data_IF_787108895589
#
_entry.id   IF_787108895589
#
_cell.length_a   1.000
_cell.length_b   1.000
_cell.length_c   1.000
_cell.angle_alpha   90.00
_cell.angle_beta   90.00
_cell.angle_gamma   90.00
#
_symmetry.space_group_name_H-M   'P 1'
#
loop_
_entity.id
_entity.type
_entity.pdbx_description
1 polymer ?
#
# COMPACT_ATOMS: atom_id res chain seq x y z
N UNK A 1 -23.38 17.99 13.74
CA UNK A 1 -22.56 17.27 13.49
C UNK A 1 -21.73 17.10 12.02
N UNK A 2 -20.45 17.16 11.63
CA UNK A 2 -19.97 16.74 10.23
C UNK A 2 -20.75 15.33 10.03
N UNK A 3 -21.19 15.66 8.76
CA UNK A 3 -21.71 14.19 7.97
C UNK A 3 -20.43 13.53 7.51
N UNK A 4 -20.02 12.22 7.55
CA UNK A 4 -19.37 11.31 7.37
C UNK A 4 -19.72 11.21 5.58
N UNK A 5 -18.61 11.10 4.75
CA UNK A 5 -18.90 10.99 3.25
C UNK A 5 -18.33 9.59 2.78
N UNK A 6 -19.35 8.85 3.05
CA UNK A 6 -19.39 7.39 2.35
C UNK A 6 -19.14 6.87 1.31
N UNK A 7 -19.54 7.74 0.50
CA UNK A 7 -19.93 7.19 -0.98
C UNK A 7 -19.92 8.27 -1.97
N UNK A 8 -19.05 8.20 -3.49
CA UNK A 8 -19.40 9.09 -4.63
C UNK A 8 -19.80 8.86 -5.49
N UNK A 9 -20.53 9.37 -6.32
CA UNK A 9 -21.65 9.81 -7.25
C UNK A 9 -20.98 10.39 -8.61
N UNK A 10 -19.71 10.91 -8.76
CA UNK A 10 -19.14 11.95 -9.87
C UNK A 10 -19.10 10.89 -11.34
N UNK A 11 -19.37 12.24 -11.87
CA UNK A 11 -19.48 11.85 -13.52
C UNK A 11 -18.82 12.68 -14.19
N UNK A 12 -17.24 12.37 -14.84
CA UNK A 12 -16.10 12.55 -15.33
C UNK A 12 -16.61 12.52 -16.77
N UNK A 13 -15.96 13.49 -17.67
CA UNK A 13 -15.56 13.35 -18.89
C UNK A 13 -14.55 12.20 -19.30
N UNK A 14 -15.54 11.34 -19.96
CA UNK A 14 -14.35 10.02 -20.60
C UNK A 14 -14.38 9.17 -19.25
N UNK A 15 -15.23 9.01 -17.97
CA UNK A 15 -15.24 8.08 -17.36
C UNK A 15 -15.56 6.78 -18.16
N UNK A 16 -14.94 5.71 -17.78
CA UNK A 16 -15.05 4.73 -18.67
C UNK A 16 -15.67 4.01 -16.45
N UNK A 17 -14.78 3.58 -16.17
CA UNK A 17 -15.58 2.94 -14.67
C UNK A 17 -15.40 3.90 -13.55
N UNK A 18 -16.34 3.01 -12.74
CA UNK A 18 -16.15 3.56 -11.15
C UNK A 18 -16.34 2.34 -10.91
N UNK A 19 -15.61 2.43 -9.36
CA UNK A 19 -14.98 1.03 -8.31
C UNK A 19 -15.23 1.33 -7.40
N UNK A 20 -16.27 0.69 -5.92
CA UNK A 20 -16.26 1.29 -4.53
C UNK A 20 -15.21 0.43 -4.17
N UNK A 21 -14.03 0.63 -3.45
CA UNK A 21 -13.69 0.11 -2.67
C UNK A 21 -14.00 -0.02 -1.22
N UNK A 22 -13.11 -0.68 -0.47
CA UNK A 22 -13.56 -1.18 1.19
C UNK A 22 -13.87 0.94 1.82
N UNK A 23 -12.54 1.15 1.53
CA UNK A 23 -12.21 2.71 1.60
C UNK A 23 -12.22 4.16 0.80
N UNK A 24 -12.07 3.35 -0.39
CA UNK A 24 -11.93 4.42 -1.70
C UNK A 24 -13.02 4.51 -2.53
N UNK A 25 -13.47 5.32 -3.66
CA UNK A 25 -13.62 5.05 -4.57
C UNK A 25 -12.88 5.11 -5.94
N UNK A 26 -13.07 5.05 -7.04
CA UNK A 26 -11.62 4.80 -7.76
C UNK A 26 -12.46 5.14 -9.34
N UNK A 27 -12.21 6.11 -9.76
CA UNK A 27 -12.62 6.57 -10.90
C UNK A 27 -11.52 6.57 -12.24
N UNK A 28 -12.12 5.71 -13.11
CA UNK A 28 -11.16 5.47 -13.95
C UNK A 28 -11.44 6.49 -15.16
N UNK A 29 -10.34 7.18 -15.87
CA UNK A 29 -10.95 8.28 -16.56
C UNK A 29 -9.56 8.40 -17.98
N UNK A 30 -10.30 8.11 -19.01
CA UNK A 30 -9.52 7.48 -19.91
C UNK A 30 -8.87 6.73 -19.83
N UNK A 31 -7.64 6.36 -20.59
CA UNK A 31 -6.52 5.02 -20.63
C UNK A 31 -5.74 4.88 -19.24
N UNK A 32 -5.63 6.30 -18.78
CA UNK A 32 -4.34 6.60 -18.22
C UNK A 32 -4.25 6.92 -17.02
N UNK A 33 -5.79 7.64 -16.37
CA UNK A 33 -5.99 8.55 -15.56
C UNK A 33 -6.74 7.66 -14.15
N UNK A 34 -6.22 7.96 -13.33
CA UNK A 34 -7.51 7.92 -12.07
C UNK A 34 -7.42 8.88 -11.23
N UNK A 35 -8.85 9.27 -10.60
CA UNK A 35 -9.54 9.84 -9.79
C UNK A 35 -10.02 9.04 -8.40
N UNK A 36 -9.47 9.06 -7.36
CA UNK A 36 -8.99 8.51 -6.53
C UNK A 36 -10.10 9.18 -5.18
N UNK A 37 -10.83 8.91 -4.67
CA UNK A 37 -11.42 9.70 -3.26
C UNK A 37 -11.42 8.65 -2.64
N UNK A 38 -10.48 9.73 -1.52
CA UNK A 38 -10.25 8.91 0.21
C UNK A 38 -11.90 8.74 1.10
N UNK A 39 -12.97 7.94 1.22
CA UNK A 39 -13.88 8.25 2.06
C UNK A 39 -13.57 7.98 2.98
N UNK A 40 -14.75 8.84 4.08
CA UNK A 40 -14.70 8.12 5.56
C UNK A 40 -15.34 6.87 6.19
N UNK A 41 -15.46 6.10 4.88
CA UNK A 41 -15.66 4.38 5.78
C UNK A 41 -14.51 3.88 5.93
N UNK A 42 -15.15 3.01 7.23
CA UNK A 42 -13.71 2.46 7.71
C UNK A 42 -14.21 0.75 7.46
N UNK A 43 -13.03 0.23 6.92
CA UNK A 43 -12.91 -1.21 7.24
C UNK A 43 -12.08 -2.19 8.30
N UNK A 44 -12.61 -3.21 9.12
CA UNK A 44 -11.65 -3.44 10.16
C UNK A 44 -12.21 -4.99 9.65
N UNK A 45 -11.31 -5.98 9.67
CA UNK A 45 -11.54 -7.54 9.57
C UNK A 45 -12.17 -7.59 8.16
N UNK A 46 -12.01 -6.98 7.17
CA UNK A 46 -12.31 -7.16 5.94
C UNK A 46 -13.84 -6.96 5.93
N UNK A 47 -14.71 -6.35 6.87
CA UNK A 47 -16.04 -5.85 6.99
C UNK A 47 -16.14 -4.36 6.75
N UNK A 48 -16.88 -3.96 6.40
CA UNK A 48 -17.43 -2.29 5.84
C UNK A 48 -18.10 -2.08 7.79
N UNK A 49 -18.00 -1.07 7.90
CA UNK A 49 -18.55 -0.54 8.93
C UNK A 49 -19.96 0.46 8.69
N UNK A 50 -20.97 0.50 9.19
CA UNK A 50 -21.74 0.59 8.27
C UNK A 50 -21.98 2.21 9.49
N UNK A 51 -20.55 3.02 10.66
CA UNK A 51 -21.28 4.67 9.77
C UNK A 51 -19.45 4.82 9.81
N UNK A 52 -19.23 6.02 9.22
CA UNK A 52 -17.68 6.35 9.01
C UNK A 52 -17.87 7.09 9.94
N UNK A 53 -16.49 8.12 10.15
CA UNK A 53 -15.40 8.50 10.83
C UNK A 53 -15.62 10.14 10.11
N UNK A 54 -16.08 11.01 10.51
CA UNK A 54 -16.14 12.45 9.56
C UNK A 54 -14.29 12.63 9.75
N UNK A 55 -14.05 13.28 8.49
CA UNK A 55 -12.57 13.99 7.94
C UNK A 55 -11.85 12.49 8.02
N UNK A 56 -11.95 11.38 8.21
CA UNK A 56 -11.17 10.31 8.06
C UNK A 56 -10.35 9.99 6.30
N UNK A 57 -11.04 10.37 5.63
CA UNK A 57 -10.13 10.30 4.45
C UNK A 57 -9.75 11.71 4.13
N UNK A 58 -10.03 12.89 4.52
CA UNK A 58 -9.16 13.73 4.35
C UNK A 58 -8.11 13.90 4.57
N UNK A 59 -7.87 13.38 6.54
CA UNK A 59 -6.49 13.61 6.93
C UNK A 59 -5.50 12.16 6.50
N UNK A 60 -6.56 11.00 5.80
CA UNK A 60 -5.18 10.15 5.09
C UNK A 60 -4.91 9.98 3.95
N UNK A 61 -5.91 11.25 2.79
CA UNK A 61 -5.39 11.54 1.70
C UNK A 61 -4.48 12.46 1.71
N UNK A 62 -4.61 13.69 2.78
CA UNK A 62 -3.81 14.67 3.02
C UNK A 62 -2.26 14.05 3.02
N UNK A 63 -2.09 13.00 4.73
CA UNK A 63 -0.83 12.35 4.84
C UNK A 63 -0.12 11.46 3.40
N UNK A 64 -1.07 10.86 3.01
CA UNK A 64 -0.32 10.17 1.61
C UNK A 64 0.18 11.02 0.67
N UNK A 65 -0.86 12.21 0.21
CA UNK A 65 0.07 13.41 -0.77
C UNK A 65 1.26 13.81 -0.47
N UNK A 66 1.20 14.09 0.96
CA UNK A 66 2.47 14.68 2.01
C UNK A 66 3.39 14.04 1.61
N UNK A 67 3.37 12.51 1.80
CA UNK A 67 4.45 11.76 1.76
C UNK A 67 5.48 11.27 0.28
N UNK A 68 3.71 11.24 -0.63
CA UNK A 68 4.03 11.50 -1.67
C UNK A 68 5.06 12.15 -2.75
N UNK A 69 4.95 13.54 -2.21
CA UNK A 69 5.26 14.55 -2.87
C UNK A 69 6.89 14.61 -1.67
N UNK A 70 7.13 14.14 -0.76
CA UNK A 70 8.22 14.33 0.25
C UNK A 70 9.33 13.43 -0.77
N UNK A 71 8.90 12.46 -1.07
CA UNK A 71 9.35 10.91 -1.75
C UNK A 71 9.45 10.83 -3.38
N UNK A 72 9.18 12.11 -3.87
CA UNK A 72 8.75 12.31 -5.59
C UNK A 72 10.64 12.14 -6.27
N UNK A 73 11.56 12.87 -5.46
CA UNK A 73 12.79 12.78 -5.77
C UNK A 73 13.24 11.47 -5.58
N UNK A 74 13.35 10.85 -4.65
CA UNK A 74 13.45 9.64 -4.45
C UNK A 74 12.97 8.02 -5.73
N UNK A 75 11.67 8.23 -5.77
CA UNK A 75 10.99 7.41 -6.81
C UNK A 75 10.18 8.07 -7.28
N UNK A 76 9.71 8.01 -8.67
CA UNK A 76 8.42 8.30 -9.57
C UNK A 76 6.80 7.77 -8.61
N UNK A 77 5.91 8.39 -8.31
CA UNK A 77 4.86 7.64 -7.97
C UNK A 77 3.47 8.31 -8.75
N UNK A 78 2.28 7.91 -8.90
CA UNK A 78 1.58 7.51 -9.44
C UNK A 78 0.43 9.25 -9.09
N UNK A 79 0.67 9.96 -7.72
CA UNK A 79 0.15 11.08 -8.19
C UNK A 79 0.74 12.27 -9.01
N UNK A 80 -0.26 12.89 -9.40
CA UNK A 80 -0.24 14.25 -10.52
C UNK A 80 -0.43 15.63 -9.19
N UNK A 81 -1.84 15.18 -8.83
CA UNK A 81 -2.22 16.63 -8.07
C UNK A 81 -3.56 15.87 -6.71
N UNK A 82 -3.40 16.84 -6.16
CA UNK A 82 -4.55 16.57 -4.79
C UNK A 82 -5.20 17.80 -4.98
N UNK A 83 -6.45 17.97 -5.80
CA UNK A 83 -7.73 19.20 -6.12
C UNK A 83 -8.02 19.14 -4.97
N UNK A 84 -8.62 18.61 -3.56
CA UNK A 84 -9.32 18.63 -2.88
C UNK A 84 -8.99 17.58 -1.46
N UNK A 85 -8.80 18.10 -0.43
CA UNK A 85 -8.48 17.21 0.79
C UNK A 85 -8.77 15.57 0.40
N UNK A 86 -9.83 15.19 -0.05
CA UNK A 86 -9.81 13.68 -0.07
C UNK A 86 -10.00 12.88 -1.59
N UNK A 87 -9.55 14.04 -2.32
CA UNK A 87 -8.70 13.61 -4.12
C UNK A 87 -7.59 13.82 -4.46
N UNK A 88 -7.48 12.53 -4.52
CA UNK A 88 -5.81 12.48 -5.60
C UNK A 88 -6.12 12.13 -6.64
N UNK A 89 -6.01 12.76 -7.97
CA UNK A 89 -5.66 12.44 -9.01
C UNK A 89 -4.09 12.19 -9.64
N UNK A 90 -4.28 10.71 -10.08
CA UNK A 90 -2.92 10.04 -10.63
C UNK A 90 -2.81 9.50 -11.78
N UNK A 91 -2.27 9.22 -12.50
CA UNK A 91 -1.69 8.00 -13.47
C UNK A 91 -2.30 6.56 -12.95
N UNK A 92 -2.68 5.98 -13.78
CA UNK A 92 -3.50 4.42 -13.58
C UNK A 92 -1.90 3.86 -14.02
N UNK A 93 -1.30 2.73 -12.92
CA UNK A 93 -0.58 1.98 -12.80
C UNK A 93 -1.08 0.58 -13.02
N UNK A 94 -0.06 -0.06 -13.31
CA UNK A 94 -0.30 -1.46 -12.87
C UNK A 94 0.07 -2.19 -11.60
N UNK A 95 -0.81 -2.51 -10.82
CA UNK A 95 -0.46 -2.94 -9.49
C UNK A 95 0.28 -4.29 -9.45
N UNK A 96 1.50 -4.49 -8.58
CA UNK A 96 2.33 -5.54 -8.65
C UNK A 96 1.02 -6.56 -7.22
N UNK A 97 0.77 -7.96 -7.84
CA UNK A 97 0.56 -8.72 -6.88
C UNK A 97 0.91 -8.86 -5.24
N UNK A 98 1.64 -8.54 -4.61
CA UNK A 98 2.71 -8.14 -3.94
C UNK A 98 2.35 -7.03 -2.73
N UNK A 99 1.98 -6.91 -1.91
CA UNK A 99 2.03 -5.58 -0.67
C UNK A 99 3.15 -6.14 0.20
N UNK A 100 4.17 -5.11 0.40
CA UNK A 100 5.62 -4.97 0.90
C UNK A 100 5.00 -4.54 2.26
N UNK A 101 5.39 -5.12 3.79
CA UNK A 101 5.24 -4.99 4.61
C UNK A 101 6.44 -4.78 5.50
N UNK A 102 6.82 -3.34 6.12
CA UNK A 102 8.04 -3.17 6.60
C UNK A 102 7.62 -2.96 7.94
N UNK A 103 8.28 -3.90 8.92
CA UNK A 103 8.01 -4.20 10.58
C UNK A 103 8.89 -3.25 11.37
N UNK A 104 9.04 -2.32 12.29
CA UNK A 104 10.10 -2.15 12.80
C UNK A 104 9.90 -2.75 14.24
N UNK A 105 8.78 -3.33 14.77
CA UNK A 105 7.97 -4.18 15.45
C UNK A 105 7.54 -5.34 15.16
N UNK A 106 7.63 -6.28 16.70
CA UNK A 106 7.20 -7.09 16.67
C UNK A 106 5.66 -7.62 17.39
N UNK A 107 4.96 -6.93 16.70
CA UNK A 107 3.10 -6.95 16.53
C UNK A 107 2.39 -7.22 15.88
N UNK A 108 1.24 -7.78 16.12
CA UNK A 108 0.15 -8.16 15.36
C UNK A 108 0.04 -9.25 14.66
N UNK A 109 0.13 -9.55 13.82
CA UNK A 109 0.19 -10.81 12.55
C UNK A 109 1.67 -11.58 13.17
N UNK A 110 2.57 -10.73 13.44
CA UNK A 110 3.90 -11.54 13.20
C UNK A 110 4.43 -11.88 14.70
N UNK A 111 3.67 -10.65 15.55
CA UNK A 111 3.50 -11.60 17.08
C UNK A 111 2.62 -12.87 17.38
N UNK A 112 1.82 -12.61 16.55
CA UNK A 112 0.53 -14.07 16.56
C UNK A 112 1.54 -15.55 15.93
N UNK A 113 2.21 -15.39 15.14
CA UNK A 113 3.15 -16.47 14.92
C UNK A 113 4.17 -16.92 15.83
N UNK A 114 5.06 -15.78 15.77
CA UNK A 114 6.07 -15.82 17.18
C UNK A 114 5.76 -16.40 17.79
N UNK A 115 4.56 -16.01 18.76
CA UNK A 115 4.21 -16.66 20.48
C UNK A 115 3.50 -18.10 19.92
N UNK A 116 3.58 -18.86 18.66
CA UNK A 116 2.69 -20.02 18.46
C UNK A 116 4.18 -20.66 17.89
N UNK A 117 5.29 -20.09 18.21
CA UNK A 117 6.67 -20.92 17.87
C UNK A 117 7.81 -20.57 16.32
N UNK A 118 6.66 -19.75 15.64
CA UNK A 118 7.37 -19.32 14.18
C UNK A 118 8.60 -18.55 14.29
N UNK A 119 9.69 -18.43 13.76
CA UNK A 119 10.86 -18.21 13.94
C UNK A 119 11.57 -17.80 12.99
N UNK A 120 10.98 -17.55 12.14
CA UNK A 120 11.00 -17.27 10.12
C UNK A 120 9.85 -16.68 9.95
N UNK A 121 10.08 -15.70 9.18
CA UNK A 121 8.73 -15.49 8.59
C UNK A 121 9.09 -14.79 7.11
N UNK A 122 8.39 -15.15 6.26
CA UNK A 122 8.61 -14.74 4.90
C UNK A 122 9.88 -15.29 4.41
N UNK A 123 10.89 -16.14 5.15
CA UNK A 123 12.39 -16.14 5.01
C UNK A 123 13.22 -15.58 6.02
N UNK A 124 12.42 -14.60 6.82
CA UNK A 124 13.68 -13.98 7.31
C UNK A 124 13.36 -14.33 9.09
N UNK A 125 14.85 -14.65 9.52
CA UNK A 125 15.17 -15.04 11.01
C UNK A 125 14.35 -14.10 11.91
N UNK A 126 13.94 -14.69 12.63
CA UNK A 126 12.86 -13.70 13.91
C UNK A 126 14.55 -14.00 14.89
N UNK A 127 14.76 -12.78 16.30
CA UNK A 127 15.60 -13.14 17.16
C UNK A 127 14.94 -13.86 18.36
N UNK A 128 15.46 -14.64 19.12
CA UNK A 128 15.31 -15.86 19.97
C UNK A 128 14.54 -14.41 21.23
N UNK A 129 13.68 -14.90 22.14
CA UNK A 129 13.60 -14.21 23.68
C UNK A 129 13.24 -12.82 23.29
N UNK A 130 12.26 -12.24 21.93
CA UNK A 130 11.45 -11.09 21.80
C UNK A 130 10.08 -11.19 22.48
N UNK A 131 9.69 -10.24 23.02
CA UNK A 131 8.69 -9.38 23.57
C UNK A 131 7.30 -9.24 22.77
N UNK A 132 6.21 -8.99 23.17
CA UNK A 132 4.97 -7.92 22.37
C UNK A 132 5.55 -6.83 21.98
N UNK A 133 5.16 -6.53 21.11
CA UNK A 133 5.52 -4.75 20.80
C UNK A 133 7.11 -4.61 20.85
N UNK A 134 7.83 -5.44 20.57
CA UNK A 134 9.21 -5.14 21.07
C UNK A 134 10.06 -4.48 19.67
N UNK A 135 11.16 -3.86 19.81
CA UNK A 135 11.42 -3.54 18.42
C UNK A 135 12.41 -4.53 17.75
N UNK A 136 12.23 -4.21 16.80
CA UNK A 136 13.43 -5.01 16.14
C UNK A 136 14.84 -4.25 16.05
N UNK A 137 15.83 -5.42 15.96
CA UNK A 137 17.40 -4.63 15.95
C UNK A 137 17.32 -3.70 13.99
N UNK A 138 16.87 -4.22 13.64
CA UNK A 138 16.95 -3.83 12.14
C UNK A 138 15.27 -4.07 11.93
N UNK A 139 14.38 -3.14 11.14
CA UNK A 139 13.40 -3.65 10.06
C UNK A 139 13.41 -4.44 9.79
N UNK A 140 12.52 -5.25 9.27
CA UNK A 140 12.36 -6.64 8.44
C UNK A 140 10.84 -6.14 7.78
N UNK A 141 11.47 -6.96 6.81
CA UNK A 141 10.06 -6.53 5.52
C UNK A 141 9.27 -8.24 5.08
N UNK A 142 8.02 -7.92 5.29
CA UNK A 142 7.18 -9.16 5.34
C UNK A 142 6.34 -8.67 4.10
N UNK A 143 6.74 -9.58 3.35
CA UNK A 143 5.69 -9.57 1.95
C UNK A 143 4.12 -10.48 2.23
N UNK A 144 3.10 -9.92 1.61
CA UNK A 144 2.61 -10.75 1.05
C UNK A 144 1.84 -10.81 0.20
N UNK A 145 0.85 -11.91 -0.42
CA UNK A 145 0.40 -12.27 -1.77
C UNK A 145 -0.84 -10.89 -1.85
N UNK A 146 -1.21 -10.35 -2.60
CA UNK A 146 -2.55 -9.90 -2.94
C UNK A 146 -3.34 -10.73 -3.93
N UNK A 147 -4.24 -11.37 -2.65
CA UNK A 147 -5.23 -12.46 -3.25
C UNK A 147 -6.46 -11.36 -4.21
N UNK A 148 -7.02 -12.12 -5.33
CA UNK A 148 -8.19 -11.78 -5.63
C UNK A 148 -9.36 -11.80 -5.29
N UNK A 149 -9.02 -13.29 -4.46
CA UNK A 149 -10.38 -13.67 -3.67
C UNK A 149 -9.59 -14.54 -2.48
N UNK A 150 -10.23 -14.41 -1.46
CA UNK A 150 -9.23 -15.13 0.25
C UNK A 150 -8.57 -14.14 0.79
N UNK A 151 -7.68 -14.41 1.30
CA UNK A 151 -6.55 -13.34 2.58
C UNK A 151 -5.09 -13.80 1.86
N UNK A 152 -4.41 -12.65 2.06
CA UNK A 152 -3.27 -12.50 1.44
C UNK A 152 -2.80 -13.28 2.28
N UNK A 153 -1.61 -14.09 1.92
CA UNK A 153 -0.58 -14.65 2.70
C UNK A 153 0.87 -14.34 2.58
N UNK A 154 1.75 -14.67 3.50
CA UNK A 154 2.75 -14.58 3.58
C UNK A 154 3.52 -15.53 2.74
N UNK A 155 4.61 -14.48 1.64
CA UNK A 155 5.69 -14.98 1.15
C UNK A 155 6.69 -14.18 0.59
N UNK A 156 7.99 -15.04 0.79
CA UNK A 156 9.49 -14.32 0.65
C UNK A 156 9.88 -13.92 -0.96
N UNK A 157 10.91 -13.62 -0.24
CA UNK A 157 11.59 -12.95 -1.65
C UNK A 157 12.07 -13.79 -2.66
N UNK A 158 12.45 -15.18 -2.31
CA UNK A 158 12.93 -16.12 -3.17
C UNK A 158 11.27 -16.96 -3.81
N UNK A 159 10.16 -17.03 -2.90
CA UNK A 159 9.11 -17.56 -3.92
C UNK A 159 8.69 -16.52 -4.70
N UNK A 160 8.63 -15.22 -4.70
CA UNK A 160 8.17 -13.76 -5.15
C UNK A 160 8.71 -14.06 -6.56
N UNK A 161 10.25 -14.37 -6.82
CA UNK A 161 11.34 -14.37 -8.26
C UNK A 161 10.91 -16.03 -8.68
N UNK A 162 10.70 -16.84 -7.97
CA UNK A 162 10.33 -17.95 -8.18
C UNK A 162 8.90 -17.91 -9.27
N UNK A 163 8.06 -17.49 -8.07
CA UNK A 163 7.16 -17.69 -9.32
C UNK A 163 6.62 -16.30 -10.32
N UNK A 164 7.60 -15.72 -10.70
CA UNK A 164 7.54 -15.07 -11.40
C UNK A 164 6.79 -13.78 -11.22
N UNK A 165 5.87 -13.36 -10.03
CA UNK A 165 5.13 -12.33 -9.68
C UNK A 165 6.02 -11.23 -9.86
N UNK A 166 7.20 -11.00 -10.19
CA UNK A 166 7.81 -9.60 -10.43
C UNK A 166 8.91 -9.72 -11.52
N UNK A 167 9.09 -9.62 -12.62
CA UNK A 167 10.17 -9.87 -13.31
C UNK A 167 10.85 -8.77 -13.46
N UNK A 168 10.04 -7.30 -12.99
CA UNK A 168 11.19 -5.65 -12.74
C UNK A 168 11.87 -5.11 -11.84
N UNK A 169 11.18 -6.44 -10.50
CA UNK A 169 11.60 -6.22 -9.25
C UNK A 169 12.58 -6.44 -8.88
N UNK A 170 13.80 -7.59 -9.91
CA UNK A 170 15.01 -8.33 -9.00
C UNK A 170 15.88 -6.39 -8.29
N UNK A 171 15.67 -5.45 -9.65
CA UNK A 171 16.26 -4.03 -8.72
C UNK A 171 15.38 -3.88 -7.51
N UNK A 172 14.33 -3.30 -7.45
CA UNK A 172 13.78 -2.65 -7.03
C UNK A 172 13.34 -3.60 -5.41
N UNK A 173 12.99 -4.63 -5.48
CA UNK A 173 13.24 -5.84 -4.15
C UNK A 173 14.46 -5.74 -3.98
N UNK A 174 15.72 -5.80 -4.83
CA UNK A 174 17.10 -5.97 -4.06
C UNK A 174 17.54 -4.58 -3.14
N UNK A 175 16.78 -3.81 -3.68
CA UNK A 175 16.98 -2.49 -3.73
C UNK A 175 16.60 -2.03 -1.90
N UNK A 176 15.30 -2.26 -1.93
CA UNK A 176 14.35 -2.39 -0.93
C UNK A 176 14.71 -3.62 0.38
N UNK A 177 15.41 -4.69 0.39
CA UNK A 177 16.11 -5.39 1.26
C UNK A 177 17.40 -5.07 1.51
N UNK A 178 18.30 -3.87 0.64
CA UNK A 178 19.19 -3.50 1.16
C UNK A 178 19.09 -2.25 2.06
N UNK A 179 17.91 -1.66 1.41
CA UNK A 179 17.91 -0.23 2.28
C UNK A 179 18.08 -0.57 3.93
N UNK A 180 19.42 0.18 4.33
CA UNK A 180 19.10 0.46 5.77
C UNK A 180 19.32 2.13 6.22
N UNK A 181 18.96 2.71 5.32
CA UNK A 181 18.42 4.24 5.26
C UNK A 181 17.29 4.52 5.67
N UNK A 182 16.69 5.36 6.40
CA UNK A 182 15.41 6.30 6.65
C UNK A 182 14.92 6.68 5.37
N UNK A 183 15.04 6.21 4.51
CA UNK A 183 14.45 6.61 3.14
C UNK A 183 13.56 5.30 2.47
N UNK A 184 13.55 4.44 3.46
CA UNK A 184 12.49 2.96 3.42
C UNK A 184 10.96 3.60 3.90
N UNK A 185 11.01 4.36 4.72
CA UNK A 185 9.58 4.98 4.68
C UNK A 185 9.06 5.54 3.48
N UNK A 186 9.53 6.32 2.92
CA UNK A 186 9.15 6.62 2.03
C UNK A 186 8.38 5.84 1.04
N UNK A 187 9.59 4.92 0.95
CA UNK A 187 9.36 4.00 -0.17
C UNK A 187 7.67 3.11 0.42
N UNK A 188 7.61 3.08 1.09
CA UNK A 188 6.68 2.32 1.78
C UNK A 188 5.15 2.90 1.33
N UNK A 189 5.25 4.43 1.65
CA UNK A 189 4.22 5.31 1.04
C UNK A 189 3.64 5.04 0.05
N UNK A 190 5.04 5.21 -0.87
CA UNK A 190 5.01 4.76 -2.48
C UNK A 190 3.86 3.76 -3.09
N UNK A 191 4.32 2.52 -2.09
CA UNK A 191 3.98 1.03 -2.58
C UNK A 191 2.48 1.00 -1.93
N UNK A 192 2.31 1.06 -0.87
CA UNK A 192 1.22 1.60 -0.45
C UNK A 192 -0.06 2.28 -1.16
N UNK A 193 0.35 2.98 -2.13
CA UNK A 193 -0.35 3.94 -2.60
C UNK A 193 -0.78 3.99 -4.18
N UNK A 194 -0.52 2.55 -4.34
CA UNK A 194 -0.44 2.06 -5.82
C UNK A 194 1.00 2.08 -7.27
N UNK A 195 1.37 1.08 -7.17
CA UNK A 195 2.79 0.83 -8.26
C UNK A 195 3.20 2.01 -8.84
N UNK A 196 4.51 1.60 -8.70
CA UNK A 196 5.16 2.81 -10.09
C UNK A 196 5.01 2.63 -11.55
N UNK A 197 4.88 3.91 -11.81
CA UNK A 197 4.33 3.78 -13.58
C UNK A 197 5.72 3.26 -13.86
N UNK A 198 5.72 1.66 -14.83
CA UNK A 198 6.65 1.44 -15.16
C UNK A 198 6.78 2.21 -16.35
N UNK A 199 7.98 3.31 -16.68
CA UNK A 199 8.20 3.85 -17.73
C UNK A 199 8.57 2.50 -18.87
N UNK A 200 7.11 2.72 -19.68
CA UNK A 200 7.55 1.81 -21.30
C UNK A 200 8.31 3.43 -21.89
N UNK A 201 9.72 3.93 -21.33
CA UNK A 201 10.21 4.27 -22.59
C UNK A 201 10.47 3.61 -23.95
N UNK A 202 9.72 3.83 -24.72
CA UNK A 202 9.93 3.32 -26.31
C UNK A 202 10.90 4.61 -26.58
N UNK A 203 12.48 3.82 -26.76
CA UNK A 203 13.30 5.27 -27.51
C UNK A 203 12.47 5.26 -29.13
#
# INVERSE_FOLDING_TARGET
MAKALTTTEFHFKKQKSLYHGKVRDVYNIGDDMLVMVATDRISAFDVILPKGIPFKGQVLNQIASTFLDATADIVPNWKLATPDPMVTVGLKCEGFRVEMIIRGYLTGSAWREYKNGCRSICGVTLPEGMRENEKFPTPIITPTTKADEGHDENISKEEIIAQGIVSAVDHVLSELFTMTHPAWVAWLIALLSYASPLTTTRL
#
